data_IF_920809724672
#
_entry.id   IF_920809724672
#
_cell.length_a   1.000
_cell.length_b   1.000
_cell.length_c   1.000
_cell.angle_alpha   90.00
_cell.angle_beta   90.00
_cell.angle_gamma   90.00
#
_symmetry.space_group_name_H-M   'P 1'
#
loop_
_entity.id
_entity.type
_entity.pdbx_description
1 polymer ?
#
# COMPACT_ATOMS: atom_id res chain seq x y z
N UNK A 1 34.85 31.01 7.48
CA UNK A 1 34.21 31.12 8.18
C UNK A 1 32.76 30.41 7.62
N UNK A 2 32.77 30.56 5.98
CA UNK A 2 31.83 29.98 5.10
C UNK A 2 31.70 28.66 5.06
N UNK A 3 32.39 27.54 5.17
CA UNK A 3 32.44 26.35 4.52
C UNK A 3 31.92 25.59 5.64
N UNK A 4 31.88 25.78 6.97
CA UNK A 4 31.39 25.09 8.15
C UNK A 4 29.78 25.32 8.85
N UNK A 5 28.93 26.74 7.69
CA UNK A 5 27.93 26.88 7.51
C UNK A 5 27.74 25.53 6.47
N UNK A 6 28.17 25.22 5.47
CA UNK A 6 27.72 24.68 4.07
C UNK A 6 27.45 23.18 4.77
N UNK A 7 28.26 22.79 5.45
CA UNK A 7 28.61 21.28 6.24
C UNK A 7 27.65 21.44 7.10
N UNK A 8 27.10 22.44 7.97
CA UNK A 8 26.02 21.95 8.78
C UNK A 8 24.41 21.56 8.03
N UNK A 9 24.25 22.43 6.90
CA UNK A 9 23.19 22.43 6.66
C UNK A 9 23.22 21.41 5.25
N UNK A 10 24.22 20.76 5.13
CA UNK A 10 24.28 19.72 4.26
C UNK A 10 23.77 18.32 5.08
N UNK A 11 24.24 18.10 6.22
CA UNK A 11 24.38 17.05 7.25
C UNK A 11 23.18 16.98 7.64
N UNK A 12 22.50 18.42 8.16
CA UNK A 12 21.34 18.61 8.48
C UNK A 12 20.02 18.18 7.39
N UNK A 13 20.42 18.06 6.46
CA UNK A 13 19.73 18.03 5.14
C UNK A 13 19.51 16.14 5.01
N UNK A 14 21.19 15.83 4.81
CA UNK A 14 21.28 14.67 5.31
C UNK A 14 20.31 13.44 6.54
N UNK A 15 19.86 14.22 7.23
CA UNK A 15 19.35 13.95 8.33
C UNK A 15 18.14 13.61 8.33
N UNK A 16 17.54 14.40 7.92
CA UNK A 16 15.95 14.48 7.78
C UNK A 16 15.25 13.94 6.85
N UNK A 17 16.58 13.43 5.64
CA UNK A 17 15.80 12.44 4.65
C UNK A 17 16.20 11.20 5.13
N UNK A 18 16.99 11.06 6.00
CA UNK A 18 17.52 9.64 6.97
C UNK A 18 16.52 9.32 7.61
N UNK A 19 15.78 10.24 8.24
CA UNK A 19 15.03 10.32 9.57
C UNK A 19 13.31 9.85 8.75
N UNK A 20 13.30 10.34 7.84
CA UNK A 20 11.75 10.30 6.83
C UNK A 20 11.54 8.87 6.55
N UNK A 21 12.79 8.48 5.56
CA UNK A 21 12.78 7.07 5.60
C UNK A 21 12.99 6.31 6.35
N UNK A 22 13.24 6.37 7.54
CA UNK A 22 13.58 5.02 8.66
C UNK A 22 11.89 5.22 9.63
N UNK A 23 11.49 6.27 9.53
CA UNK A 23 10.18 6.92 10.12
C UNK A 23 9.17 5.76 9.08
N UNK A 24 9.51 6.10 7.79
CA UNK A 24 8.13 5.06 7.51
C UNK A 24 7.45 4.16 7.36
N UNK A 25 6.51 3.96 7.39
CA UNK A 25 5.78 2.63 8.30
C UNK A 25 5.82 1.53 7.24
N UNK A 26 6.18 0.54 7.85
CA UNK A 26 6.70 -0.80 6.77
C UNK A 26 5.12 -0.90 5.93
N UNK A 27 5.14 -1.28 4.63
CA UNK A 27 4.07 -1.67 4.13
C UNK A 27 3.12 -2.52 4.35
N UNK A 28 1.74 -2.91 4.47
CA UNK A 28 0.84 -2.95 5.73
C UNK A 28 0.99 -4.73 4.87
N UNK A 29 1.00 -5.85 6.21
CA UNK A 29 1.23 -7.39 5.83
C UNK A 29 0.00 -7.13 4.65
N UNK A 30 0.04 -8.45 3.99
CA UNK A 30 -0.67 -8.94 2.88
C UNK A 30 -1.59 -9.57 3.96
N UNK A 31 -2.85 -9.28 4.43
CA UNK A 31 -3.73 -10.01 4.61
C UNK A 31 -4.61 -11.01 3.43
N UNK A 32 -5.14 -11.94 3.97
CA UNK A 32 -5.89 -12.86 3.25
C UNK A 32 -7.30 -12.16 3.54
N UNK A 33 -8.13 -11.81 2.30
CA UNK A 33 -9.08 -11.08 2.28
C UNK A 33 -10.38 -12.33 2.01
N UNK A 34 -11.55 -12.26 3.05
CA UNK A 34 -12.49 -13.09 2.84
C UNK A 34 -13.32 -12.51 1.99
N UNK A 35 -14.37 -13.07 0.90
CA UNK A 35 -15.31 -12.09 -0.34
C UNK A 35 -16.57 -12.20 0.73
N UNK A 36 -17.38 -11.29 1.23
CA UNK A 36 -18.38 -11.35 2.28
C UNK A 36 -19.19 -11.84 1.32
N UNK A 37 -19.84 -12.15 0.01
CA UNK A 37 -20.75 -12.56 -0.43
C UNK A 37 -20.75 -14.00 -1.10
N UNK A 38 -19.42 -14.43 -1.72
CA UNK A 38 -19.25 -16.03 -1.96
C UNK A 38 -18.51 -16.83 -0.59
N UNK A 39 -17.80 -15.99 0.23
CA UNK A 39 -17.26 -16.66 1.47
C UNK A 39 -15.70 -17.07 1.29
N UNK A 40 -15.29 -16.95 -0.79
CA UNK A 40 -14.36 -17.52 -1.43
C UNK A 40 -13.21 -16.25 -0.52
N UNK A 41 -11.87 -17.11 0.25
CA UNK A 41 -10.57 -16.68 0.40
C UNK A 41 -10.28 -16.26 -0.41
N UNK A 42 -9.20 -14.95 -1.02
CA UNK A 42 -8.73 -14.64 -1.82
C UNK A 42 -7.10 -14.71 -1.63
N UNK A 43 -6.60 -14.65 -2.63
CA UNK A 43 -5.06 -15.47 -2.84
C UNK A 43 -4.31 -14.16 -2.07
N UNK A 44 -3.32 -14.52 -1.25
CA UNK A 44 -2.18 -13.32 -0.71
C UNK A 44 -1.90 -12.13 -2.19
N UNK A 45 -1.36 -12.97 -2.90
CA UNK A 45 -1.12 -12.31 -4.43
C UNK A 45 -1.83 -11.61 -4.68
N UNK A 46 -1.77 -10.30 -5.10
CA UNK A 46 -2.91 -9.92 -5.72
C UNK A 46 -2.50 -9.66 -7.05
N UNK A 47 -3.74 -10.11 -8.07
CA UNK A 47 -3.85 -10.11 -9.26
C UNK A 47 -5.09 -8.82 -9.90
N UNK A 48 -4.49 -7.90 -10.38
CA UNK A 48 -5.45 -6.74 -10.53
C UNK A 48 -6.17 -7.48 -11.71
N UNK A 49 -7.72 -7.14 -11.52
CA UNK A 49 -8.55 -7.46 -12.78
C UNK A 49 -9.11 -6.04 -13.57
N UNK A 50 -8.79 -4.83 -13.10
CA UNK A 50 -9.09 -3.93 -13.59
C UNK A 50 -8.47 -2.75 -13.28
N UNK A 51 -8.14 -1.06 -14.00
CA UNK A 51 -7.50 -0.16 -13.74
C UNK A 51 -7.84 0.28 -12.24
N UNK A 52 -8.61 0.34 -11.67
CA UNK A 52 -8.58 0.92 -10.10
C UNK A 52 -8.45 -0.09 -9.06
N UNK A 53 -8.18 -2.06 -9.68
CA UNK A 53 -6.95 -2.48 -8.56
C UNK A 53 -5.86 -2.32 -8.64
N UNK A 54 -5.75 -1.88 -9.96
CA UNK A 54 -4.18 -1.61 -10.00
C UNK A 54 -4.02 -0.66 -9.48
N UNK A 55 -4.34 0.51 -9.18
CA UNK A 55 -3.92 1.82 -8.75
C UNK A 55 -4.60 1.90 -7.12
N UNK A 56 -5.53 1.20 -6.79
CA UNK A 56 -5.42 1.59 -5.28
C UNK A 56 -5.92 0.36 -4.45
N UNK A 57 -5.36 -1.32 -5.21
CA UNK A 57 -5.16 -2.68 -4.61
C UNK A 57 -7.03 -2.89 -4.60
N UNK A 58 -7.20 -4.05 -4.66
CA UNK A 58 -8.29 -4.79 -4.21
C UNK A 58 -8.55 -6.12 -5.16
N UNK A 59 -9.85 -6.72 -4.65
CA UNK A 59 -10.00 -8.14 -5.39
C UNK A 59 -11.26 -8.15 -6.46
N UNK A 60 -11.07 -9.15 -7.22
CA UNK A 60 -12.53 -9.94 -7.67
C UNK A 60 -12.67 -10.72 -7.24
N UNK A 61 -13.90 -11.53 -6.67
CA UNK A 61 -14.20 -12.58 -6.14
C UNK A 61 -14.05 -13.89 -7.61
N UNK A 62 -13.16 -14.97 -7.43
CA UNK A 62 -13.08 -15.40 -8.16
C UNK A 62 -14.46 -16.73 -8.66
N UNK A 63 -15.11 -16.85 -7.37
CA UNK A 63 -16.78 -17.20 -7.49
C UNK A 63 -17.80 -16.49 -8.04
N UNK A 64 -18.15 -15.11 -7.55
CA UNK A 64 -19.19 -14.18 -7.84
C UNK A 64 -18.77 -13.24 -8.57
N UNK A 65 -17.68 -12.67 -8.99
CA UNK A 65 -17.42 -11.50 -9.29
C UNK A 65 -17.69 -10.34 -8.70
N UNK A 66 -18.00 -10.77 -7.40
CA UNK A 66 -17.99 -9.05 -6.76
C UNK A 66 -16.47 -8.33 -6.31
N UNK A 67 -15.95 -7.27 -6.77
CA UNK A 67 -15.18 -6.06 -7.00
C UNK A 67 -15.21 -5.87 -5.09
N UNK A 68 -13.90 -5.60 -4.70
CA UNK A 68 -13.74 -5.49 -3.32
C UNK A 68 -12.66 -4.76 -3.08
N UNK A 69 -12.60 -3.81 -1.99
CA UNK A 69 -11.48 -3.39 -1.74
C UNK A 69 -10.16 -4.15 -1.21
N UNK A 70 -9.10 -3.69 -0.87
CA UNK A 70 -7.74 -4.15 -0.60
C UNK A 70 -8.06 -4.35 0.89
N UNK A 71 -9.46 -4.35 1.55
CA UNK A 71 -9.79 -4.70 3.03
C UNK A 71 -10.62 -5.90 3.29
N UNK A 72 -11.13 -5.68 1.25
CA UNK A 72 -12.45 -7.00 1.73
C UNK A 72 -13.79 -6.30 1.42
N UNK A 73 -13.88 -5.15 1.37
CA UNK A 73 -15.36 -4.27 1.96
C UNK A 73 -15.96 -4.84 0.38
N UNK A 74 -16.99 -4.82 -0.20
CA UNK A 74 -17.66 -4.85 -1.41
C UNK A 74 -17.31 -3.50 -1.82
N UNK A 75 -17.33 -3.59 -3.28
CA UNK A 75 -17.49 -2.23 -3.49
C UNK A 75 -18.94 -2.21 -3.94
N UNK A 76 -19.74 -0.99 -4.44
CA UNK A 76 -20.76 -0.64 -4.50
C UNK A 76 -20.47 -0.66 -6.10
N UNK A 77 -21.42 -1.17 -7.16
CA UNK A 77 -21.30 -1.10 -8.29
C UNK A 77 -22.65 0.51 -8.93
#
# INVERSE_FOLDING_TARGET
MFPTLALLIGSFAVILIAARLLTTPAAPAVRNVTCPRCQITQIALRKPANARQWLWGGYTCPGCGLEMDRWGKPLKS
#
